data_IF_357453933401
#
_entry.id   IF_357453933401
#
_cell.length_a   1.000
_cell.length_b   1.000
_cell.length_c   1.000
_cell.angle_alpha   90.00
_cell.angle_beta   90.00
_cell.angle_gamma   90.00
#
_symmetry.space_group_name_H-M   'P 1'
#
loop_
_entity.id
_entity.type
_entity.pdbx_description
1 polymer ?
#
# COMPACT_ATOMS: atom_id res chain seq x y z
N UNK A 1 56.50 72.84 -29.71
CA UNK A 1 55.32 72.70 -29.21
C UNK A 1 54.51 70.97 -28.85
N UNK A 2 54.58 71.01 -27.52
CA UNK A 2 55.27 69.46 -27.08
C UNK A 2 53.62 69.09 -26.36
N UNK A 3 52.81 68.11 -26.91
CA UNK A 3 51.54 67.70 -26.42
C UNK A 3 51.85 66.68 -25.51
N UNK A 4 51.23 67.07 -24.17
CA UNK A 4 51.26 66.02 -23.32
C UNK A 4 50.20 64.93 -23.08
N UNK A 5 50.16 63.32 -22.40
CA UNK A 5 49.25 63.10 -22.87
C UNK A 5 48.20 62.65 -21.21
N UNK A 6 46.28 62.90 -21.51
CA UNK A 6 46.09 62.61 -20.97
C UNK A 6 45.61 61.47 -20.11
N UNK A 7 45.76 60.91 -19.15
CA UNK A 7 45.83 59.88 -18.05
C UNK A 7 44.46 59.65 -17.98
N UNK A 8 43.66 58.44 -18.50
CA UNK A 8 42.47 58.73 -17.77
C UNK A 8 42.04 57.28 -17.00
N UNK A 9 42.02 57.64 -15.45
CA UNK A 9 41.70 57.10 -14.52
C UNK A 9 40.54 56.42 -14.45
N UNK A 10 40.38 54.94 -15.00
CA UNK A 10 39.56 54.17 -14.68
C UNK A 10 39.24 53.66 -13.23
N UNK A 11 37.84 54.75 -12.36
CA UNK A 11 37.81 53.73 -11.01
C UNK A 11 36.78 52.46 -11.38
N UNK A 12 37.50 51.27 -10.95
CA UNK A 12 36.71 49.70 -10.41
C UNK A 12 35.76 50.27 -9.46
N UNK A 13 34.40 49.85 -9.96
CA UNK A 13 33.75 50.39 -8.57
C UNK A 13 33.10 48.31 -7.95
N UNK A 14 34.03 48.12 -7.00
CA UNK A 14 33.79 47.28 -6.84
C UNK A 14 32.35 46.47 -5.89
N UNK A 15 31.56 46.55 -6.66
CA UNK A 15 29.92 45.53 -6.43
C UNK A 15 29.98 44.59 -5.50
N UNK A 16 30.47 44.68 -4.07
CA UNK A 16 30.51 43.69 -3.28
C UNK A 16 28.68 42.95 -2.92
N UNK A 17 28.29 42.15 -3.74
CA UNK A 17 26.49 41.48 -3.45
C UNK A 17 26.64 40.97 -2.18
N UNK A 18 26.49 41.12 -1.71
CA UNK A 18 25.52 40.40 -0.27
C UNK A 18 24.92 38.79 -0.59
N UNK A 19 25.20 37.94 -0.56
CA UNK A 19 24.59 37.20 -0.46
C UNK A 19 23.84 36.82 0.81
N UNK A 20 23.13 37.66 1.06
CA UNK A 20 22.31 36.77 2.05
C UNK A 20 21.71 34.93 2.02
N UNK A 21 22.28 34.15 2.46
CA UNK A 21 21.56 32.97 3.16
C UNK A 21 19.98 33.06 3.47
N UNK A 22 18.81 33.06 2.96
CA UNK A 22 18.12 33.19 3.79
C UNK A 22 17.83 31.10 4.13
N UNK A 23 17.96 30.79 5.17
CA UNK A 23 17.95 30.03 6.12
C UNK A 23 16.40 29.56 5.96
N UNK A 24 16.10 28.48 4.96
CA UNK A 24 14.83 27.73 4.57
C UNK A 24 14.25 27.11 6.41
N UNK A 25 13.24 27.72 7.11
CA UNK A 25 12.47 28.09 7.55
C UNK A 25 12.29 26.32 7.87
N UNK A 26 12.19 25.38 8.85
CA UNK A 26 12.22 24.16 8.95
C UNK A 26 10.38 24.24 8.63
N UNK A 27 10.25 23.16 7.38
CA UNK A 27 8.43 23.47 6.91
C UNK A 27 7.87 22.54 8.54
N UNK A 28 6.72 23.14 8.66
CA UNK A 28 5.90 22.67 10.02
C UNK A 28 5.71 21.68 10.05
N UNK A 29 6.03 20.94 10.99
CA UNK A 29 5.67 19.31 11.02
C UNK A 29 3.99 19.41 10.69
N UNK A 30 3.08 18.57 10.21
CA UNK A 30 1.84 18.74 10.31
C UNK A 30 1.55 17.50 12.03
N UNK A 31 0.17 17.77 12.11
CA UNK A 31 -0.05 17.06 13.20
C UNK A 31 -0.68 15.63 12.56
N UNK A 32 -1.07 14.18 13.17
CA UNK A 32 -1.74 13.44 12.34
C UNK A 32 -2.93 13.79 11.65
N UNK A 33 -3.86 14.67 12.58
CA UNK A 33 -5.51 14.86 11.96
C UNK A 33 -5.25 16.24 10.79
N UNK A 34 -4.03 16.82 10.63
CA UNK A 34 -3.48 17.71 9.61
C UNK A 34 -3.13 16.90 8.90
N UNK A 35 -2.33 16.11 8.83
CA UNK A 35 -1.49 14.95 7.75
C UNK A 35 -2.39 14.29 7.09
N UNK A 36 -4.06 13.51 7.81
CA UNK A 36 -4.91 13.28 7.10
C UNK A 36 -6.15 14.15 6.29
N UNK A 37 -6.06 15.37 7.20
CA UNK A 37 -7.48 16.10 6.25
C UNK A 37 -6.76 16.12 4.83
N UNK A 38 -5.21 17.13 5.08
CA UNK A 38 -4.31 17.17 3.92
C UNK A 38 -4.57 16.24 3.03
N UNK A 39 -4.42 14.50 3.14
CA UNK A 39 -4.43 13.63 2.52
C UNK A 39 -6.17 13.53 1.44
N UNK A 40 -6.96 13.84 2.35
CA UNK A 40 -8.44 13.86 1.83
C UNK A 40 -8.25 14.47 1.05
N UNK A 41 -8.27 16.20 1.22
CA UNK A 41 -8.75 16.91 0.29
C UNK A 41 -7.71 16.65 -0.97
N UNK A 42 -6.34 15.97 -0.74
CA UNK A 42 -5.98 15.95 -2.09
C UNK A 42 -6.50 14.66 -3.14
N UNK A 43 -7.56 13.73 -2.35
CA UNK A 43 -7.83 13.10 -2.86
C UNK A 43 -9.68 13.40 -3.35
N UNK A 44 -10.09 14.28 -2.87
CA UNK A 44 -11.11 14.78 -3.03
C UNK A 44 -11.81 14.51 -4.10
N UNK A 45 -11.47 15.03 -5.32
CA UNK A 45 -11.87 14.72 -6.72
C UNK A 45 -12.06 13.32 -7.38
N UNK A 46 -10.85 12.65 -7.08
CA UNK A 46 -10.89 11.05 -7.22
C UNK A 46 -12.21 10.58 -6.55
N UNK A 47 -11.97 10.65 -5.03
CA UNK A 47 -13.34 10.23 -4.62
C UNK A 47 -14.71 10.27 -4.52
N UNK A 48 -15.11 11.70 -4.99
CA UNK A 48 -16.08 12.34 -5.76
C UNK A 48 -16.60 11.62 -6.99
N UNK A 49 -15.20 11.51 -7.78
CA UNK A 49 -16.06 10.77 -9.53
C UNK A 49 -16.03 9.83 -9.69
N UNK A 50 -14.23 9.27 -8.97
CA UNK A 50 -14.11 7.53 -9.68
C UNK A 50 -14.07 7.19 -7.71
N UNK A 51 -15.01 7.00 -7.13
CA UNK A 51 -14.65 6.85 -5.55
C UNK A 51 -13.93 4.96 -5.45
N UNK A 52 -13.97 4.57 -6.53
CA UNK A 52 -13.48 3.02 -6.15
C UNK A 52 -11.79 3.15 -7.19
N UNK A 53 -11.79 4.32 -7.77
CA UNK A 53 -10.46 3.97 -8.56
C UNK A 53 -10.50 3.02 -9.79
N UNK A 54 -11.68 3.11 -10.48
CA UNK A 54 -11.97 1.90 -11.61
C UNK A 54 -11.38 2.44 -12.85
N UNK A 55 -10.82 3.20 -13.05
CA UNK A 55 -9.94 4.24 -13.97
C UNK A 55 -8.72 3.06 -14.10
N UNK A 56 -8.31 3.18 -12.88
CA UNK A 56 -6.72 2.85 -12.73
C UNK A 56 -6.40 1.45 -13.25
N UNK A 57 -6.95 0.49 -13.65
CA UNK A 57 -6.46 -0.35 -14.13
C UNK A 57 -7.31 -0.64 -15.51
N UNK A 58 -8.26 0.04 -15.72
CA UNK A 58 -9.23 -0.30 -17.23
C UNK A 58 -8.51 -1.11 -18.33
N UNK A 59 -7.23 -0.50 -18.89
CA UNK A 59 -6.29 -0.80 -19.88
C UNK A 59 -5.80 -2.12 -19.64
N UNK A 60 -5.43 -1.90 -18.81
CA UNK A 60 -4.35 -2.84 -18.54
C UNK A 60 -5.05 -4.37 -18.07
N UNK A 61 -6.42 -4.05 -17.42
CA UNK A 61 -7.26 -5.21 -17.61
C UNK A 61 -7.69 -5.81 -19.53
N UNK A 62 -8.27 -5.14 -19.74
CA UNK A 62 -8.51 -5.14 -21.15
C UNK A 62 -7.67 -5.34 -22.31
N UNK A 63 -6.56 -5.21 -21.48
CA UNK A 63 -5.03 -6.02 -21.99
C UNK A 63 -5.15 -7.40 -22.11
N UNK A 64 -5.33 -7.69 -21.03
CA UNK A 64 -5.12 -9.03 -20.99
C UNK A 64 -5.51 -10.27 -21.16
N UNK A 65 -4.99 -11.14 -21.59
CA UNK A 65 -5.41 -12.66 -21.92
C UNK A 65 -6.36 -13.39 -21.23
N UNK A 66 -7.15 -14.18 -21.87
CA UNK A 66 -7.72 -15.19 -20.94
C UNK A 66 -6.21 -16.11 -20.29
N UNK A 67 -6.87 -16.70 -19.17
CA UNK A 67 -5.85 -17.51 -18.45
C UNK A 67 -5.55 -18.91 -19.49
N UNK A 68 -4.28 -19.23 -19.55
CA UNK A 68 -4.03 -20.12 -20.86
C UNK A 68 -4.47 -21.24 -19.93
N UNK A 69 -4.52 -22.84 -20.17
CA UNK A 69 -4.93 -23.63 -20.08
C UNK A 69 -3.87 -24.58 -19.24
N UNK A 70 -4.42 -24.45 -17.86
CA UNK A 70 -3.55 -25.17 -16.20
C UNK A 70 -2.67 -23.59 -15.90
N UNK A 71 -2.69 -22.71 -16.19
CA UNK A 71 -2.55 -21.28 -15.60
C UNK A 71 -2.96 -20.83 -14.52
N UNK A 72 -2.02 -21.26 -13.39
CA UNK A 72 -2.16 -20.84 -11.83
C UNK A 72 -1.99 -19.34 -11.70
N UNK A 73 -3.28 -18.65 -12.42
CA UNK A 73 -3.05 -17.36 -12.01
C UNK A 73 -3.87 -16.69 -10.71
N UNK A 74 -2.30 -15.81 -10.18
CA UNK A 74 -3.07 -15.07 -8.85
C UNK A 74 -3.22 -13.40 -8.90
N UNK A 75 -3.81 -12.82 -8.52
CA UNK A 75 -4.51 -11.71 -8.04
C UNK A 75 -3.75 -11.13 -6.83
N UNK A 76 -2.70 -10.10 -6.43
CA UNK A 76 -2.60 -9.38 -5.69
C UNK A 76 -3.47 -8.35 -5.32
N UNK A 77 -4.48 -8.11 -4.88
CA UNK A 77 -4.97 -7.17 -4.32
C UNK A 77 -5.05 -6.18 -3.06
N UNK A 78 -4.81 -5.27 -3.11
CA UNK A 78 -4.93 -4.44 -2.09
C UNK A 78 -4.59 -3.25 -2.18
N UNK A 79 -4.00 -2.13 -1.41
CA UNK A 79 -3.66 -1.22 -0.92
C UNK A 79 -2.32 -0.45 -1.64
N UNK A 80 -1.50 0.04 -1.21
CA UNK A 80 -0.49 1.18 -1.26
C UNK A 80 1.08 -0.09 -1.11
N UNK A 81 0.79 -1.28 0.00
CA UNK A 81 2.09 -1.95 -0.09
C UNK A 81 1.71 -3.23 -1.26
N UNK A 82 0.37 -3.59 -1.30
CA UNK A 82 0.61 -4.26 -2.25
C UNK A 82 0.66 -3.04 -4.13
N UNK A 83 0.63 -1.96 -4.32
CA UNK A 83 1.16 -1.32 -5.31
C UNK A 83 2.03 -1.08 -5.79
N UNK A 84 2.75 -0.67 -4.65
CA UNK A 84 4.73 -0.49 -4.77
C UNK A 84 5.36 -2.10 -4.86
N UNK A 85 4.48 -3.54 -4.45
CA UNK A 85 5.38 -4.29 -4.72
C UNK A 85 5.20 -4.91 -6.30
N UNK A 86 6.62 -5.00 -6.34
CA UNK A 86 7.36 -5.31 -8.30
C UNK A 86 7.19 -6.74 -7.65
N UNK A 87 6.17 -7.60 -8.35
CA UNK A 87 5.52 -8.77 -8.11
C UNK A 87 6.85 -9.85 -9.23
N UNK A 88 7.11 -8.80 -10.43
CA UNK A 88 7.81 -9.26 -11.47
C UNK A 88 9.31 -9.86 -10.92
N UNK A 89 9.89 -8.82 -9.80
CA UNK A 89 10.83 -8.67 -8.93
C UNK A 89 11.34 -9.98 -8.08
N UNK A 90 10.22 -10.40 -7.56
CA UNK A 90 10.09 -11.22 -6.48
C UNK A 90 9.57 -12.55 -6.41
N UNK A 91 8.62 -12.94 -8.11
CA UNK A 91 8.38 -13.88 -8.20
C UNK A 91 8.86 -14.34 -10.03
N UNK A 92 9.60 -14.23 -10.59
CA UNK A 92 9.94 -14.42 -11.55
C UNK A 92 9.38 -15.10 -12.35
N UNK A 93 8.57 -15.13 -13.73
CA UNK A 93 7.63 -16.22 -13.99
C UNK A 93 6.29 -16.72 -13.88
N UNK A 94 6.10 -16.25 -12.84
CA UNK A 94 4.56 -16.61 -12.16
C UNK A 94 3.71 -15.84 -13.10
N UNK A 95 2.41 -16.36 -12.92
CA UNK A 95 1.16 -15.70 -13.47
C UNK A 95 0.53 -14.59 -12.29
N UNK A 96 1.39 -13.65 -12.23
CA UNK A 96 0.86 -12.97 -10.64
C UNK A 96 0.89 -11.61 -11.38
N UNK A 97 -0.71 -10.98 -10.68
CA UNK A 97 -1.10 -9.93 -11.23
C UNK A 97 -0.90 -9.19 -10.27
N UNK A 98 -0.91 -7.58 -9.98
CA UNK A 98 -0.38 -6.49 -9.14
C UNK A 98 -2.18 -5.86 -9.84
N UNK A 99 -2.87 -5.49 -8.19
CA UNK A 99 -4.08 -5.11 -8.25
C UNK A 99 -4.13 -3.89 -7.46
N UNK A 100 -3.00 -3.32 -6.52
CA UNK A 100 -2.71 -2.81 -5.22
C UNK A 100 -3.37 -1.23 -5.76
N UNK A 101 -3.98 -0.05 -5.16
CA UNK A 101 -4.30 0.96 -5.25
C UNK A 101 -3.69 1.92 -4.02
N UNK A 102 -2.81 2.78 -3.94
CA UNK A 102 -2.17 3.39 -2.49
C UNK A 102 -3.24 4.11 -1.88
N UNK A 103 -3.19 4.01 -0.55
CA UNK A 103 -4.34 4.39 0.28
C UNK A 103 -5.97 4.19 0.41
N UNK A 104 -6.01 3.25 -0.64
CA UNK A 104 -7.46 2.77 -0.08
C UNK A 104 -7.55 1.86 0.27
N UNK A 105 -9.06 1.95 0.90
CA UNK A 105 -9.87 1.37 1.59
C UNK A 105 -10.55 -0.02 1.75
N UNK A 106 -10.79 -0.63 2.42
CA UNK A 106 -12.18 -2.31 2.25
C UNK A 106 -13.19 -1.56 1.06
N UNK A 107 -14.31 -0.53 1.29
CA UNK A 107 -15.12 -0.41 0.66
C UNK A 107 -14.79 0.05 -0.71
N UNK A 108 -13.57 1.02 -1.24
CA UNK A 108 -12.93 1.18 -2.62
C UNK A 108 -12.87 -0.49 -3.27
N UNK A 109 -12.20 -0.90 -2.20
CA UNK A 109 -11.80 -2.26 -2.94
C UNK A 109 -12.44 -3.39 -3.38
N UNK A 110 -14.00 -3.24 -2.59
CA UNK A 110 -15.64 -3.95 -2.93
C UNK A 110 -15.87 -3.60 -4.24
N UNK A 111 -15.98 -2.59 -4.35
CA UNK A 111 -16.61 -1.63 -5.69
C UNK A 111 -15.47 -2.15 -6.72
N UNK A 112 -14.59 -2.56 -6.98
CA UNK A 112 -13.30 -2.46 -8.08
C UNK A 112 -13.56 -4.35 -7.84
N UNK A 113 -13.71 -4.90 -7.02
CA UNK A 113 -13.06 -6.19 -6.63
C UNK A 113 -13.57 -7.11 -8.74
N UNK A 114 -14.92 -6.96 -9.06
CA UNK A 114 -15.60 -7.45 -10.15
C UNK A 114 -14.39 -7.27 -10.92
N UNK A 115 -13.94 -5.65 -11.50
CA UNK A 115 -13.09 -5.54 -13.00
C UNK A 115 -11.37 -6.22 -12.96
N UNK A 116 -10.68 -5.95 -10.91
CA UNK A 116 -9.77 -5.54 -11.11
C UNK A 116 -9.53 -7.19 -10.69
N UNK A 117 -10.54 -8.44 -9.90
CA UNK A 117 -10.35 -9.64 -9.37
C UNK A 117 -11.17 -10.66 -10.46
N UNK A 118 -12.35 -10.56 -10.56
CA UNK A 118 -13.51 -11.45 -11.06
C UNK A 118 -12.85 -11.58 -12.49
N UNK A 119 -12.90 -10.81 -13.03
CA UNK A 119 -13.05 -10.64 -14.36
C UNK A 119 -11.89 -10.77 -15.38
N UNK A 120 -10.44 -11.35 -14.72
CA UNK A 120 -9.46 -11.73 -14.36
C UNK A 120 -8.92 -13.28 -14.46
N UNK A 121 -10.41 -13.69 -14.24
CA UNK A 121 -9.93 -14.96 -13.89
C UNK A 121 -9.01 -15.77 -13.17
N UNK A 122 -8.77 -15.38 -11.90
CA UNK A 122 -8.03 -15.40 -11.32
C UNK A 122 -8.15 -17.13 -10.58
N UNK A 123 -7.51 -18.15 -10.08
CA UNK A 123 -7.23 -19.30 -8.87
C UNK A 123 -7.81 -18.90 -7.57
N UNK A 124 -6.70 -18.19 -7.34
CA UNK A 124 -6.39 -16.95 -6.16
C UNK A 124 -6.38 -15.97 -6.41
N UNK A 125 -6.39 -15.19 -5.38
CA UNK A 125 -7.02 -13.81 -4.79
C UNK A 125 -5.77 -13.75 -3.53
N UNK A 126 -4.42 -12.87 -3.57
CA UNK A 126 -4.04 -12.68 -2.21
C UNK A 126 -4.67 -11.05 -2.05
N UNK A 127 -5.30 -11.00 -0.39
CA UNK A 127 -5.90 -9.83 -0.20
C UNK A 127 -5.26 -9.31 0.90
N UNK A 128 -4.58 -7.98 0.71
CA UNK A 128 -4.40 -7.15 1.79
C UNK A 128 -4.68 -6.09 2.09
N UNK A 129 -5.24 -5.69 2.79
CA UNK A 129 -6.07 -4.63 3.29
C UNK A 129 -6.17 -4.08 4.77
N UNK A 130 -6.74 -3.00 5.36
CA UNK A 130 -7.10 -2.66 6.35
C UNK A 130 -6.82 -1.37 6.88
N UNK A 131 -5.53 -1.13 6.51
CA UNK A 131 -4.18 -0.16 7.41
C UNK A 131 -4.91 1.32 7.10
N UNK A 132 -5.09 1.13 5.92
CA UNK A 132 -6.23 2.83 5.67
C UNK A 132 -7.60 3.05 5.66
N UNK A 133 -8.37 2.02 6.32
CA UNK A 133 -9.46 1.74 7.23
C UNK A 133 -9.05 2.10 8.42
N UNK A 134 -8.43 1.58 9.39
CA UNK A 134 -8.27 2.32 10.55
C UNK A 134 -7.13 3.49 10.86
N UNK A 135 -6.35 3.96 9.69
CA UNK A 135 -6.47 5.09 9.34
C UNK A 135 -7.19 6.10 9.30
N UNK A 136 -8.12 6.00 9.04
CA UNK A 136 -9.31 6.71 8.13
C UNK A 136 -9.35 7.42 7.40
N UNK A 137 -8.68 6.63 5.79
CA UNK A 137 -8.42 7.51 4.78
C UNK A 137 -9.91 7.85 4.13
N UNK A 138 -10.84 7.85 4.20
CA UNK A 138 -12.16 7.48 3.85
C UNK A 138 -13.18 8.48 4.49
N UNK A 139 -12.83 8.25 5.54
CA UNK A 139 -13.81 8.44 6.84
C UNK A 139 -13.28 7.47 7.79
N UNK A 140 -14.13 7.71 9.29
CA UNK A 140 -14.09 7.14 10.16
C UNK A 140 -14.34 5.51 9.95
N UNK A 141 -14.03 4.45 10.28
CA UNK A 141 -14.39 3.23 10.34
C UNK A 141 -14.45 2.33 11.18
N UNK A 142 -15.27 1.39 11.69
CA UNK A 142 -15.17 0.60 12.32
C UNK A 142 -14.71 -0.65 12.37
N UNK A 143 -14.40 -1.55 13.20
CA UNK A 143 -13.52 -3.11 12.81
C UNK A 143 -14.65 -3.46 12.29
N UNK A 144 -16.30 -4.12 12.97
CA UNK A 144 -17.13 -4.61 12.41
C UNK A 144 -17.37 -4.09 11.11
N UNK A 145 -16.86 -2.91 10.17
CA UNK A 145 -17.46 -2.23 9.12
C UNK A 145 -16.27 -2.99 8.48
N UNK A 146 -15.40 -2.95 8.51
CA UNK A 146 -14.09 -3.38 8.08
C UNK A 146 -14.16 -4.84 7.92
N UNK A 147 -14.50 -5.93 8.88
CA UNK A 147 -14.70 -7.35 8.48
C UNK A 147 -15.67 -7.68 7.63
N UNK A 148 -16.85 -7.18 8.00
CA UNK A 148 -17.96 -7.16 6.88
C UNK A 148 -17.46 -6.73 5.08
N UNK A 149 -16.97 -5.83 4.98
CA UNK A 149 -16.28 -6.06 3.67
C UNK A 149 -15.44 -7.28 3.12
N UNK A 150 -14.46 -8.06 4.21
CA UNK A 150 -13.99 -8.93 4.19
C UNK A 150 -14.59 -10.21 3.78
N UNK A 151 -15.89 -10.08 4.55
CA UNK A 151 -16.17 -11.16 4.33
C UNK A 151 -17.36 -11.06 3.25
N UNK A 152 -17.54 -10.39 2.39
CA UNK A 152 -18.37 -9.15 1.27
C UNK A 152 -17.01 -10.15 0.48
N UNK A 153 -15.87 -9.96 0.43
CA UNK A 153 -14.83 -9.88 -0.61
C UNK A 153 -14.77 -11.89 -0.78
N UNK A 154 -14.66 -12.62 0.00
CA UNK A 154 -14.26 -13.87 0.25
C UNK A 154 -15.91 -14.22 -0.37
N UNK A 155 -17.51 -14.30 -0.20
CA UNK A 155 -18.35 -14.63 -0.45
C UNK A 155 -18.17 -14.24 -1.75
N UNK A 156 -18.14 -12.93 -2.43
CA UNK A 156 -18.14 -12.97 -3.85
C UNK A 156 -16.55 -13.74 -4.65
N UNK A 157 -15.82 -13.94 -4.18
CA UNK A 157 -14.59 -15.01 -4.55
C UNK A 157 -15.07 -15.97 -4.68
N UNK A 158 -15.69 -16.81 -3.63
CA UNK A 158 -16.16 -17.77 -3.50
C UNK A 158 -17.55 -18.41 -4.61
N UNK A 159 -18.17 -17.69 -4.78
CA UNK A 159 -19.28 -17.30 -5.79
C UNK A 159 -18.36 -17.05 -7.44
N UNK A 160 -17.77 -17.34 -7.17
CA UNK A 160 -16.94 -17.18 -8.93
C UNK A 160 -15.57 -17.91 -8.35
N UNK A 161 -15.69 -19.09 -7.56
CA UNK A 161 -14.63 -20.28 -7.79
C UNK A 161 -13.22 -19.76 -7.16
N UNK A 162 -13.27 -18.61 -6.78
CA UNK A 162 -11.51 -17.75 -6.92
C UNK A 162 -11.09 -18.16 -4.99
N UNK A 163 -10.37 -19.19 -4.80
CA UNK A 163 -9.68 -19.18 -3.69
C UNK A 163 -9.10 -18.12 -2.49
N UNK A 164 -8.82 -17.37 -1.83
CA UNK A 164 -9.03 -16.07 -1.11
C UNK A 164 -7.92 -16.74 -0.02
N UNK A 165 -6.64 -15.34 -0.10
CA UNK A 165 -5.64 -15.79 0.80
C UNK A 165 -6.05 -14.47 1.81
N UNK A 166 -5.62 -14.32 2.93
CA UNK A 166 -6.37 -12.98 3.43
C UNK A 166 -5.17 -12.76 4.29
N UNK A 167 -3.82 -11.93 3.84
CA UNK A 167 -2.80 -11.25 4.29
C UNK A 167 -3.36 -10.84 6.08
N UNK A 168 -2.60 -11.19 6.98
CA UNK A 168 -2.77 -10.24 8.03
C UNK A 168 -1.95 -8.55 8.03
N UNK A 169 -2.92 -7.46 8.59
CA UNK A 169 -2.47 -6.75 8.09
C UNK A 169 -0.82 -6.14 8.81
N UNK A 170 -0.21 -5.86 8.37
CA UNK A 170 1.42 -5.32 8.75
C UNK A 170 1.05 -4.29 10.28
N UNK A 171 2.51 -4.86 10.90
CA UNK A 171 2.48 -3.75 11.83
C UNK A 171 3.05 -2.80 11.65
N UNK A 172 2.83 -1.30 12.40
CA UNK A 172 3.53 -0.46 12.17
C UNK A 172 4.60 0.07 13.02
N UNK A 173 5.68 1.11 13.13
CA UNK A 173 6.36 1.69 13.97
C UNK A 173 6.65 3.58 13.69
N UNK A 174 7.38 3.89 15.44
CA UNK A 174 7.37 5.21 15.09
C UNK A 174 8.97 5.38 15.69
N UNK A 175 9.80 4.98 14.91
CA UNK A 175 10.70 4.82 15.58
C UNK A 175 11.73 5.94 14.94
N UNK A 176 11.23 6.64 13.70
CA UNK A 176 11.53 7.78 12.92
C UNK A 176 10.75 9.21 12.97
N UNK A 177 10.90 10.38 12.93
CA UNK A 177 10.25 11.74 12.45
C UNK A 177 9.29 11.45 11.52
N UNK A 178 9.47 10.43 10.47
CA UNK A 178 8.48 10.39 9.24
C UNK A 178 7.19 9.17 9.67
N UNK A 179 7.82 8.19 10.43
CA UNK A 179 6.57 7.63 10.83
C UNK A 179 5.84 7.65 11.97
N UNK A 180 5.60 8.48 12.35
CA UNK A 180 5.07 9.48 13.51
C UNK A 180 3.59 9.44 12.96
N UNK A 181 3.26 10.27 12.20
CA UNK A 181 2.16 10.54 11.65
C UNK A 181 1.43 9.26 11.16
N UNK A 182 1.91 8.16 10.39
CA UNK A 182 1.77 6.81 10.56
C UNK A 182 1.28 6.22 11.21
N UNK A 183 2.04 6.01 12.31
CA UNK A 183 1.80 5.01 13.42
C UNK A 183 0.76 5.66 14.19
N UNK A 184 0.10 7.04 14.40
CA UNK A 184 -0.74 8.29 15.13
C UNK A 184 -1.58 7.74 14.78
N UNK A 185 -1.97 7.43 13.21
CA UNK A 185 -3.05 7.59 12.73
C UNK A 185 -3.58 6.01 12.23
N UNK A 186 -2.86 5.08 12.83
CA UNK A 186 -2.72 3.55 13.07
C UNK A 186 -2.69 2.62 14.30
N UNK A 187 -3.64 2.35 15.11
CA UNK A 187 -4.03 1.77 16.01
C UNK A 187 -3.26 0.43 16.07
N UNK A 188 -2.02 -0.12 16.87
CA UNK A 188 -1.51 -1.35 16.89
C UNK A 188 -2.28 -1.91 17.80
N UNK A 189 -3.36 -2.14 18.33
CA UNK A 189 -4.59 -2.51 18.87
C UNK A 189 -5.66 -2.89 17.82
N UNK A 190 -6.00 -1.82 17.19
CA UNK A 190 -7.18 -2.40 15.83
C UNK A 190 -6.17 -3.16 14.89
N UNK A 191 -4.95 -3.32 14.71
CA UNK A 191 -4.44 -3.92 13.69
C UNK A 191 -4.33 -5.33 14.09
N UNK A 192 -4.26 -5.75 15.90
CA UNK A 192 -4.01 -6.86 16.33
C UNK A 192 -5.64 -7.15 16.25
N UNK A 193 -6.79 -6.78 16.58
CA UNK A 193 -8.28 -6.94 16.66
C UNK A 193 -8.34 -7.65 15.58
N UNK A 194 -8.02 -6.91 14.26
CA UNK A 194 -8.27 -7.08 12.54
C UNK A 194 -7.74 -8.27 12.53
N UNK A 195 -6.31 -8.76 12.91
CA UNK A 195 -5.97 -9.40 12.55
C UNK A 195 -6.39 -10.84 13.69
N UNK A 196 -6.83 -10.80 14.43
CA UNK A 196 -7.27 -11.79 15.29
C UNK A 196 -8.91 -12.64 14.75
N UNK A 197 -9.60 -11.23 14.16
CA UNK A 197 -10.79 -11.37 13.30
C UNK A 197 -10.77 -12.01 12.40
N UNK A 198 -9.54 -12.03 11.07
CA UNK A 198 -9.29 -12.31 9.96
C UNK A 198 -9.00 -13.89 10.24
N UNK A 199 -8.13 -14.46 10.87
CA UNK A 199 -7.68 -16.00 11.27
C UNK A 199 -8.81 -16.66 11.71
N UNK A 200 -9.84 -16.32 12.71
CA UNK A 200 -10.95 -16.68 13.24
C UNK A 200 -12.13 -17.38 12.25
N UNK A 201 -11.93 -15.70 11.31
CA UNK A 201 -12.92 -15.83 10.20
C UNK A 201 -12.46 -17.24 9.13
N UNK A 202 -11.36 -17.26 9.00
CA UNK A 202 -10.54 -18.32 7.82
C UNK A 202 -10.88 -19.28 8.31
N UNK A 203 -10.15 -19.52 9.55
CA UNK A 203 -10.69 -21.11 10.34
C UNK A 203 -12.27 -21.95 10.42
N UNK A 204 -13.32 -20.81 10.05
CA UNK A 204 -14.32 -21.28 9.76
C UNK A 204 -14.74 -21.50 8.26
N UNK A 205 -14.28 -20.77 7.29
CA UNK A 205 -14.49 -20.52 6.04
C UNK A 205 -13.49 -21.10 5.05
N UNK A 206 -14.34 -22.41 4.87
CA UNK A 206 -13.60 -23.48 3.58
C UNK A 206 -13.28 -22.70 2.41
N UNK A 207 -12.22 -22.54 1.92
CA UNK A 207 -11.76 -21.70 0.59
C UNK A 207 -10.97 -20.53 1.15
N UNK A 208 -10.46 -19.94 2.22
CA UNK A 208 -9.84 -19.36 2.80
C UNK A 208 -8.83 -19.32 3.62
N UNK A 209 -7.52 -19.09 3.46
CA UNK A 209 -6.27 -19.22 3.85
C UNK A 209 -6.05 -18.01 4.82
N UNK A 210 -5.42 -18.28 5.63
CA UNK A 210 -4.50 -16.94 6.41
C UNK A 210 -2.88 -16.87 6.19
N UNK A 211 -2.56 -15.54 5.89
CA UNK A 211 -1.16 -15.54 5.38
C UNK A 211 -0.44 -14.44 6.54
N UNK A 212 0.03 -14.80 7.21
CA UNK A 212 0.91 -14.37 8.01
C UNK A 212 2.09 -13.62 8.72
N UNK A 213 2.09 -12.25 7.90
CA UNK A 213 3.27 -11.10 7.40
C UNK A 213 3.53 -10.66 8.44
N UNK A 214 2.63 -10.41 9.73
CA UNK A 214 2.11 -9.55 10.96
C UNK A 214 3.46 -10.03 12.04
N UNK A 215 3.66 -11.49 12.22
CA UNK A 215 4.59 -12.25 13.09
C UNK A 215 5.95 -12.36 12.36
N UNK A 216 6.13 -12.35 11.15
CA UNK A 216 7.54 -12.36 10.54
C UNK A 216 7.92 -11.04 10.51
N UNK A 217 7.21 -9.63 10.84
CA UNK A 217 7.76 -8.67 10.63
C UNK A 217 7.59 -7.37 11.81
N UNK A 218 7.09 -7.98 12.94
CA UNK A 218 6.89 -7.32 14.23
C UNK A 218 8.11 -7.77 15.14
N UNK A 219 8.20 -6.22 15.80
CA UNK A 219 9.65 -6.55 16.92
C UNK A 219 8.98 -7.42 18.47
N UNK A 220 9.91 -7.09 19.25
CA UNK A 220 9.39 -7.50 20.62
C UNK A 220 8.79 -6.33 21.09
N UNK A 221 8.60 -5.30 20.38
CA UNK A 221 7.96 -3.99 21.38
C UNK A 221 6.14 -4.35 20.79
N UNK A 222 5.62 -5.45 19.86
CA UNK A 222 4.75 -4.79 19.33
C UNK A 222 4.63 -4.30 17.19
N UNK A 223 5.89 -3.51 17.17
CA UNK A 223 5.93 -2.43 16.38
C UNK A 223 6.81 -3.19 15.00
N UNK A 224 6.47 -2.60 14.03
CA UNK A 224 7.18 -3.06 12.34
C UNK A 224 8.96 -2.46 13.00
N UNK A 225 9.64 -3.67 12.17
CA UNK A 225 11.14 -4.03 12.29
C UNK A 225 11.54 -2.65 11.88
N UNK A 226 12.36 -1.72 12.24
CA UNK A 226 12.85 -0.77 12.35
C UNK A 226 13.21 -0.50 10.49
N UNK A 227 14.38 -1.69 10.52
CA UNK A 227 15.20 -1.81 9.24
C UNK A 227 14.36 -2.26 8.28
N UNK A 228 12.91 -2.78 8.40
CA UNK A 228 11.83 -3.31 7.04
C UNK A 228 11.08 -2.06 6.34
N UNK A 229 10.80 -0.77 7.17
CA UNK A 229 10.01 0.10 6.69
C UNK A 229 10.95 1.50 7.37
N UNK A 230 11.01 2.30 5.87
CA UNK A 230 11.87 3.68 6.66
C UNK A 230 10.26 4.77 7.31
N UNK A 231 9.37 4.42 6.29
CA UNK A 231 8.12 5.75 7.03
C UNK A 231 7.27 4.84 8.23
N UNK A 232 7.82 3.91 8.37
CA UNK A 232 7.02 2.68 9.92
C UNK A 232 5.73 2.44 9.13
N UNK A 233 5.25 2.38 7.91
CA UNK A 233 4.51 1.74 6.95
C UNK A 233 4.62 0.99 6.15
N UNK A 234 5.24 1.58 5.04
CA UNK A 234 5.24 0.91 3.84
C UNK A 234 6.54 0.02 3.45
N UNK A 235 6.53 -1.62 3.19
CA UNK A 235 8.21 -2.49 3.53
C UNK A 235 9.16 -1.90 2.70
N UNK A 236 10.15 -1.83 2.68
CA UNK A 236 11.74 -1.77 1.96
C UNK A 236 11.82 -2.76 0.97
N UNK A 237 12.91 -2.81 0.45
CA UNK A 237 13.00 -4.09 -0.51
C UNK A 237 13.45 -5.09 0.64
N UNK A 238 14.14 -5.69 1.93
CA UNK A 238 14.09 -6.20 3.12
C UNK A 238 12.87 -6.44 3.67
N UNK A 239 11.54 -6.04 3.51
CA UNK A 239 10.33 -6.01 3.80
C UNK A 239 10.10 -7.14 3.18
N UNK A 240 10.00 -6.90 2.19
CA UNK A 240 9.59 -7.55 0.62
C UNK A 240 10.19 -8.84 0.33
N UNK A 241 11.17 -8.86 0.50
CA UNK A 241 11.85 -10.22 0.73
C UNK A 241 11.57 -11.30 1.66
N UNK A 242 10.95 -10.71 2.90
CA UNK A 242 10.34 -11.51 4.06
C UNK A 242 8.91 -11.99 3.45
N UNK A 243 8.22 -10.86 2.95
CA UNK A 243 7.00 -11.22 2.47
C UNK A 243 6.55 -12.37 1.27
N UNK A 244 7.19 -12.41 0.30
CA UNK A 244 7.72 -13.05 -0.74
C UNK A 244 7.46 -14.41 -0.48
N UNK A 245 8.27 -15.24 -0.09
CA UNK A 245 8.17 -16.96 0.34
C UNK A 245 7.18 -17.06 1.43
N UNK A 246 6.60 -16.03 2.24
CA UNK A 246 5.32 -16.54 2.73
C UNK A 246 4.23 -16.51 2.22
N UNK A 247 4.26 -15.47 0.98
CA UNK A 247 2.92 -15.30 -0.27
C UNK A 247 3.30 -16.27 -1.05
N UNK A 248 4.46 -16.96 -1.47
CA UNK A 248 4.22 -18.24 -2.21
C UNK A 248 4.35 -19.83 -1.76
N UNK A 249 4.18 -20.20 -0.47
CA UNK A 249 3.77 -21.37 0.28
C UNK A 249 2.34 -20.84 0.68
N UNK A 250 1.82 -19.82 0.75
CA UNK A 250 0.45 -19.62 1.27
C UNK A 250 -0.42 -19.90 0.02
N UNK A 251 0.28 -19.78 -1.29
CA UNK A 251 -0.60 -19.60 -2.61
C UNK A 251 -0.41 -21.03 -2.73
N UNK A 252 1.09 -21.49 -2.76
CA UNK A 252 0.69 -23.18 -3.30
C UNK A 252 -0.07 -24.23 -2.37
N UNK A 253 -0.26 -23.85 -1.00
CA UNK A 253 -1.04 -24.49 -0.39
C UNK A 253 -2.61 -24.37 -0.57
N UNK A 254 -2.97 -22.85 -1.10
CA UNK A 254 -4.19 -22.67 -1.56
C UNK A 254 -4.81 -23.49 -3.18
N UNK A 255 -3.60 -23.40 -3.93
CA UNK A 255 -3.71 -24.70 -5.17
C UNK A 255 -3.67 -25.94 -4.57
N UNK A 256 -3.32 -26.63 -3.95
CA UNK A 256 -2.56 -27.73 -3.20
C UNK A 256 -4.11 -28.29 -3.32
N UNK A 257 -4.79 -27.47 -2.16
CA UNK A 257 -6.48 -27.54 -1.46
C UNK A 257 -7.61 -27.52 -2.58
N UNK A 258 -6.96 -27.38 -3.54
CA UNK A 258 -8.22 -27.10 -5.16
C UNK A 258 -8.06 -28.30 -5.70
N UNK A 259 -7.07 -29.06 -5.71
CA UNK A 259 -6.84 -30.11 -6.44
C UNK A 259 -8.28 -31.37 -5.69
N UNK A 260 -8.74 -31.69 -7.29
CA UNK A 260 -10.05 -32.52 -6.69
C UNK A 260 -9.58 -34.16 -5.76
#
# INVERSE_FOLDING_TARGET
MTLMPFRVVQYLSVVLLSFTSLAQQPTPTLTPDQALRQYRESKATTLRDDFGERGRYRDANAALKPPAPGENRVVFFGDSITDIWHLDEYFPGKPYINRGIGGQTTPQMLIRFRQDVIDLHPKVVVILAGTNDIAGNTGPMRLEDIEANYASLAEIARANHILVIFSSVLPVHNYTPRSLNMYAQRSPEKILALNHWLKDYVATHPGCIYLDYFSAMVDDKGLLKRDLAEDGLHPNAAGYKIMAPLAEAAIAQALAAAKP
#
